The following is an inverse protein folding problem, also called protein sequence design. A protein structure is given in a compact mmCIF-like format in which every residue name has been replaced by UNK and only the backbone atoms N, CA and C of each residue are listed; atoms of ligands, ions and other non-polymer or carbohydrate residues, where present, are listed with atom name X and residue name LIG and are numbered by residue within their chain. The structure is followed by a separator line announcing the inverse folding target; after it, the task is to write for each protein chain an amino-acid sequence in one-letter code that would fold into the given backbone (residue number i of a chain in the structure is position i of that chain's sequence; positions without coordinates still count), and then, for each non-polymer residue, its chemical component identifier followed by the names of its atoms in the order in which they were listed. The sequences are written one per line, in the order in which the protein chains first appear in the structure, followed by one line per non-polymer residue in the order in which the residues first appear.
data_IF_703150253474
#
_entry.id   IF_703150253474
#
_cell.length_a   1.000
_cell.length_b   1.000
_cell.length_c   1.000
_cell.angle_alpha   90.00
_cell.angle_beta   90.00
_cell.angle_gamma   90.00
#
_symmetry.space_group_name_H-M   'P 1'
#
loop_
_entity.id
_entity.type
_entity.pdbx_description
1 polymer ?
#
# COMPACT_ATOMS: atom_id res chain seq x y z
N UNK A 1 -6.02 -23.57 21.12
CA UNK A 1 -7.40 -24.09 19.79
C UNK A 1 -6.22 -24.04 18.60
N UNK A 2 -7.03 -24.71 17.49
CA UNK A 2 -5.93 -24.79 16.33
C UNK A 2 -6.66 -23.65 15.18
N UNK A 3 -5.12 -22.79 14.70
CA UNK A 3 -6.13 -21.90 13.73
C UNK A 3 -5.04 -21.76 12.61
N UNK A 4 -5.73 -22.15 11.29
CA UNK A 4 -5.51 -21.76 10.29
C UNK A 4 -5.49 -20.43 10.01
N UNK A 5 -3.85 -19.93 9.79
CA UNK A 5 -3.57 -18.82 9.14
C UNK A 5 -3.84 -18.68 7.56
N UNK A 6 -4.44 -17.65 6.67
CA UNK A 6 -4.49 -17.85 5.15
C UNK A 6 -3.79 -16.73 4.11
N UNK A 7 -2.51 -16.72 4.10
CA UNK A 7 -2.17 -15.36 3.54
C UNK A 7 -0.81 -15.12 4.60
N UNK A 8 0.21 -15.20 3.89
CA UNK A 8 1.74 -14.68 4.23
C UNK A 8 1.43 -13.36 4.56
N UNK A 9 1.56 -11.97 4.42
CA UNK A 9 1.57 -10.50 4.01
C UNK A 9 1.76 -10.09 5.93
N UNK A 10 1.78 -8.85 5.69
CA UNK A 10 2.21 -7.84 7.13
C UNK A 10 0.82 -8.88 7.47
N UNK A 11 -0.51 -8.82 7.53
CA UNK A 11 -1.65 -8.54 7.97
C UNK A 11 -1.39 -10.39 8.94
N UNK A 12 -1.00 -11.21 7.59
CA UNK A 12 -1.52 -12.61 8.74
C UNK A 12 -0.08 -12.93 9.24
N UNK A 13 0.99 -12.56 8.99
CA UNK A 13 2.00 -12.58 9.99
C UNK A 13 2.10 -12.08 11.28
N UNK A 14 1.42 -11.21 11.22
CA UNK A 14 1.53 -10.10 12.58
C UNK A 14 0.23 -11.16 13.36
N UNK A 15 -1.05 -11.86 12.81
CA UNK A 15 -2.22 -12.54 13.43
C UNK A 15 -1.29 -14.05 13.86
N UNK A 16 -0.48 -14.20 13.30
CA UNK A 16 0.14 -15.30 13.56
C UNK A 16 1.44 -15.26 14.53
N UNK A 17 1.82 -13.96 14.66
CA UNK A 17 2.44 -13.73 15.77
C UNK A 17 2.23 -13.14 17.01
N UNK A 18 0.91 -12.83 17.06
CA UNK A 18 -0.18 -12.76 18.47
C UNK A 18 -0.33 -14.25 19.00
N UNK A 19 -1.14 -14.84 17.86
CA UNK A 19 -2.14 -16.22 18.36
C UNK A 19 -0.52 -17.26 18.87
N UNK A 20 0.29 -17.21 17.96
CA UNK A 20 1.23 -18.65 18.22
C UNK A 20 1.41 -19.08 19.91
N UNK A 21 1.81 -17.97 20.70
CA UNK A 21 2.17 -18.45 22.24
C UNK A 21 1.27 -19.21 22.66
N UNK A 22 -0.42 -19.36 22.84
CA UNK A 22 -1.17 -19.80 23.23
C UNK A 22 -2.29 -20.74 22.18
N UNK A 23 -2.00 -20.71 20.87
CA UNK A 23 -2.90 -21.22 20.08
C UNK A 23 -1.77 -22.24 19.14
N UNK A 24 -1.95 -23.19 18.62
CA UNK A 24 -1.58 -24.06 17.90
C UNK A 24 -2.28 -23.29 16.21
N UNK A 25 -0.85 -23.25 15.63
CA UNK A 25 -1.31 -22.76 14.18
C UNK A 25 -0.45 -23.05 12.75
N UNK A 26 -0.98 -22.78 11.65
CA UNK A 26 -0.72 -23.23 10.53
C UNK A 26 -0.80 -21.81 9.75
N UNK A 27 0.21 -21.08 9.01
CA UNK A 27 0.12 -20.63 8.23
C UNK A 27 0.36 -20.84 6.96
N UNK A 28 -0.56 -20.60 5.93
CA UNK A 28 -0.74 -21.22 4.63
C UNK A 28 -0.10 -19.65 3.46
N UNK A 29 0.54 -19.90 2.58
CA UNK A 29 1.14 -18.69 1.72
C UNK A 29 1.22 -19.98 0.51
N UNK A 30 0.99 -19.07 -0.50
CA UNK A 30 0.75 -19.61 -2.07
C UNK A 30 2.05 -19.49 -3.03
N UNK A 31 3.04 -18.44 -2.24
CA UNK A 31 3.65 -17.24 -3.04
C UNK A 31 5.42 -18.80 -2.05
N UNK A 32 6.50 -18.38 -3.20
CA UNK A 32 7.79 -19.22 -2.42
C UNK A 32 8.13 -18.00 -1.20
N UNK A 33 7.97 -17.28 -0.96
CA UNK A 33 8.57 -16.42 0.65
C UNK A 33 7.10 -16.08 1.40
N UNK A 34 7.66 -15.63 2.55
CA UNK A 34 6.85 -15.09 3.57
C UNK A 34 7.20 -13.38 3.54
N UNK A 35 5.88 -12.57 3.81
CA UNK A 35 5.62 -11.10 3.83
C UNK A 35 5.22 -10.30 2.85
N UNK A 36 4.38 -10.97 1.50
CA UNK A 36 3.62 -10.57 0.81
C UNK A 36 4.25 -9.18 0.23
N UNK A 37 4.14 -7.89 0.27
CA UNK A 37 4.63 -6.55 -0.17
C UNK A 37 5.79 -6.28 0.13
N UNK A 38 5.85 -7.05 1.32
CA UNK A 38 7.38 -6.54 2.64
C UNK A 38 8.15 -8.19 1.50
N UNK A 39 8.84 -7.36 0.36
CA UNK A 39 9.74 -8.48 -0.47
C UNK A 39 10.98 -7.23 -0.49
N UNK A 40 11.74 -8.00 -0.07
CA UNK A 40 13.27 -7.21 -0.43
C UNK A 40 13.96 -8.20 -1.24
N UNK A 41 14.47 -7.92 -2.51
CA UNK A 41 15.37 -8.45 -3.47
C UNK A 41 17.36 -8.60 -2.74
N UNK A 42 17.87 -9.44 -2.76
CA UNK A 42 19.15 -9.38 -2.55
C UNK A 42 19.77 -9.09 -3.50
N UNK A 43 20.96 -8.11 -4.15
CA UNK A 43 21.20 -7.51 -5.27
C UNK A 43 22.97 -7.56 -4.98
N UNK A 44 23.83 -8.88 -5.39
CA UNK A 44 25.03 -9.00 -5.53
C UNK A 44 26.14 -7.88 -6.33
N UNK A 45 26.76 -7.35 -6.32
CA UNK A 45 27.30 -6.42 -7.71
C UNK A 45 28.55 -7.05 -7.42
N UNK A 46 30.17 -6.78 -8.09
CA UNK A 46 31.18 -6.96 -7.82
C UNK A 46 32.20 -6.29 -6.77
N UNK A 47 31.42 -5.84 -6.01
CA UNK A 47 31.85 -5.16 -4.64
C UNK A 47 31.19 -5.16 -3.31
N UNK A 48 30.13 -5.50 -3.47
CA UNK A 48 28.69 -4.83 -2.65
C UNK A 48 27.43 -5.72 -2.54
N UNK A 49 26.94 -6.01 -1.75
CA UNK A 49 25.66 -6.53 -1.53
C UNK A 49 24.83 -5.77 -1.29
N UNK A 50 23.66 -5.38 -2.19
CA UNK A 50 22.39 -4.45 -1.72
C UNK A 50 20.95 -5.15 -1.24
N UNK A 51 20.25 -5.29 -0.25
CA UNK A 51 19.03 -5.64 -0.42
C UNK A 51 17.95 -4.43 -0.74
N UNK A 52 17.44 -5.05 -1.59
CA UNK A 52 16.55 -3.68 -2.38
C UNK A 52 15.03 -4.15 -1.98
N UNK A 53 14.12 -3.08 -1.63
CA UNK A 53 12.70 -3.51 -1.09
C UNK A 53 11.88 -3.10 -2.43
N UNK A 54 11.40 -4.16 -2.35
CA UNK A 54 10.68 -3.45 -4.02
C UNK A 54 8.53 -3.36 -3.75
N UNK A 55 8.19 -3.76 -2.49
CA UNK A 55 6.73 -3.16 -2.28
C UNK A 55 7.00 -2.32 -1.21
N UNK A 56 6.94 -2.88 0.27
CA UNK A 56 7.00 -1.77 0.99
C UNK A 56 8.53 -1.60 1.48
N UNK A 57 8.23 0.05 1.47
CA UNK A 57 10.07 0.59 1.46
C UNK A 57 9.83 1.47 2.66
N UNK A 58 8.85 1.73 3.70
CA UNK A 58 8.94 3.68 3.86
C UNK A 58 7.57 3.46 4.97
N UNK A 59 8.07 3.92 6.50
CA UNK A 59 6.92 3.87 7.78
C UNK A 59 7.42 5.48 8.16
N UNK A 60 6.20 6.20 8.85
CA UNK A 60 6.89 7.25 9.42
C UNK A 60 6.40 7.16 11.09
N UNK A 61 7.31 8.24 11.96
CA UNK A 61 6.56 8.24 13.66
C UNK A 61 5.32 8.40 13.77
N UNK A 62 4.13 9.23 12.96
CA UNK A 62 2.85 9.49 13.30
C UNK A 62 1.80 8.15 12.54
N UNK A 63 2.08 7.87 11.51
CA UNK A 63 0.76 6.93 11.14
C UNK A 63 0.89 5.74 11.29
N UNK A 64 1.90 5.21 11.88
CA UNK A 64 2.33 3.44 11.72
C UNK A 64 2.58 3.18 13.77
N UNK A 65 2.01 4.13 14.18
CA UNK A 65 2.42 3.47 15.48
C UNK A 65 2.56 1.98 16.44
N UNK A 66 1.63 1.38 15.58
CA UNK A 66 1.52 -0.37 15.92
C UNK A 66 2.37 -0.63 15.52
N UNK A 67 3.07 -0.60 13.84
CA UNK A 67 3.89 -1.42 13.47
C UNK A 67 5.21 -0.90 13.80
N UNK A 68 5.67 0.89 14.53
CA UNK A 68 6.64 0.83 14.85
C UNK A 68 6.81 0.64 16.41
N UNK A 69 5.42 0.11 16.78
CA UNK A 69 5.86 -1.00 18.36
C UNK A 69 5.83 -2.47 17.39
N UNK A 70 5.61 -2.57 16.96
CA UNK A 70 6.28 -3.92 16.52
C UNK A 70 7.56 -4.28 15.72
N UNK A 71 8.37 -3.41 15.29
CA UNK A 71 9.84 -3.44 15.37
C UNK A 71 10.49 -3.16 16.12
N UNK A 72 9.97 -2.08 17.16
CA UNK A 72 10.68 -2.15 18.62
C UNK A 72 10.64 -3.42 19.79
N UNK A 73 9.57 -4.28 19.36
CA UNK A 73 9.53 -5.39 20.02
C UNK A 73 10.40 -6.19 19.16
N UNK A 74 10.22 -6.67 17.92
CA UNK A 74 11.24 -7.70 17.37
C UNK A 74 12.74 -7.27 17.04
N UNK A 75 13.39 -6.08 17.95
CA UNK A 75 14.20 -5.70 18.31
C UNK A 75 14.94 -5.70 16.61
N UNK A 76 13.97 -4.71 15.98
CA UNK A 76 14.12 -4.52 14.26
C UNK A 76 14.48 -2.79 13.94
N UNK A 77 15.84 -2.99 13.82
CA UNK A 77 16.14 -1.81 13.48
C UNK A 77 15.65 -0.65 12.31
N UNK A 78 15.31 0.87 12.62
CA UNK A 78 14.82 1.46 11.29
C UNK A 78 16.84 2.52 10.94
N UNK A 79 16.12 3.79 9.85
CA UNK A 79 16.78 4.10 9.77
C UNK A 79 15.73 5.48 9.16
N UNK A 80 16.60 6.65 9.28
CA UNK A 80 15.59 7.62 8.60
C UNK A 80 16.08 7.66 7.30
N UNK A 81 14.61 8.38 6.26
CA UNK A 81 14.63 8.53 4.99
C UNK A 81 13.86 9.84 4.65
N UNK A 82 13.97 10.17 3.16
CA UNK A 82 13.13 10.97 2.70
C UNK A 82 12.20 11.14 1.70
N UNK A 83 11.23 11.08 1.84
CA UNK A 83 9.73 11.25 1.68
C UNK A 83 9.80 12.52 0.09
N UNK A 84 9.74 12.09 -1.25
CA UNK A 84 9.73 14.05 -1.87
C UNK A 84 9.50 12.44 -3.15
N UNK A 85 8.55 13.86 -3.72
CA UNK A 85 7.37 13.71 -5.19
C UNK A 85 8.39 14.30 -6.34
N UNK A 86 8.31 13.77 -7.69
CA UNK A 86 8.21 14.79 -8.72
C UNK A 86 7.68 14.39 -10.20
N UNK A 87 7.63 14.70 -11.10
CA UNK A 87 7.24 14.40 -12.01
C UNK A 87 7.42 15.03 -13.32
N UNK A 88 8.31 13.91 -14.13
CA UNK A 88 8.72 13.97 -15.60
C UNK A 88 7.82 14.02 -16.40
N UNK A 89 7.47 14.66 -17.87
CA UNK A 89 7.26 14.71 -19.16
C UNK A 89 7.81 14.05 -20.09
N UNK A 90 7.26 13.44 -20.44
CA UNK A 90 7.69 12.36 -21.48
C UNK A 90 7.67 13.08 -23.15
N UNK A 91 6.41 14.29 -23.44
CA UNK A 91 6.70 14.94 -24.72
C UNK A 91 7.27 16.24 -24.37
N UNK A 92 7.15 17.03 -23.16
CA UNK A 92 7.90 17.98 -23.31
C UNK A 92 8.78 17.92 -22.20
N UNK A 93 10.11 18.90 -22.44
CA UNK A 93 11.36 18.94 -21.54
C UNK A 93 10.49 19.34 -19.98
N UNK A 94 9.78 18.75 -19.30
CA UNK A 94 9.13 19.16 -18.34
C UNK A 94 9.47 18.44 -16.89
N UNK A 95 10.39 18.45 -16.09
CA UNK A 95 10.89 17.93 -14.72
C UNK A 95 10.15 19.10 -13.48
N UNK A 96 9.57 18.60 -12.20
CA UNK A 96 10.26 19.63 -11.53
C UNK A 96 9.88 18.34 -10.09
N UNK A 97 10.18 18.78 -8.31
CA UNK A 97 10.09 18.03 -7.50
C UNK A 97 9.45 19.20 -6.57
N UNK A 98 8.67 18.25 -5.54
CA UNK A 98 8.23 19.16 -4.16
C UNK A 98 8.98 19.43 -3.44
N UNK A 99 10.25 20.13 -3.75
CA UNK A 99 11.28 20.60 -2.82
C UNK A 99 11.61 22.38 -3.56
N UNK A 100 11.99 23.16 -2.87
CA UNK A 100 12.15 24.49 -3.11
C UNK A 100 13.41 24.65 -4.64
N UNK A 101 14.23 23.57 -4.23
CA UNK A 101 15.29 23.59 -5.55
C UNK A 101 14.35 22.87 -6.36
N UNK A 102 13.81 21.73 -6.62
CA UNK A 102 13.38 21.00 -7.63
C UNK A 102 11.66 21.57 -8.01
N UNK A 103 11.01 22.43 -7.66
CA UNK A 103 9.91 23.13 -8.21
C UNK A 103 10.14 24.55 -9.33
N UNK A 104 11.52 24.84 -9.11
CA UNK A 104 12.14 25.72 -9.49
C UNK A 104 13.67 25.21 -10.63
N UNK A 105 13.52 23.70 -10.89
CA UNK A 105 14.99 23.26 -11.38
C UNK A 105 15.15 23.36 -12.87
N UNK A 106 13.91 23.90 -13.28
CA UNK A 106 13.78 24.79 -14.75
C UNK A 106 13.52 26.19 -14.82
N UNK A 107 14.13 27.07 -14.65
CA UNK A 107 14.38 28.06 -14.85
C UNK A 107 12.87 28.75 -15.20
N UNK A 108 12.90 28.52 -16.71
CA UNK A 108 11.36 28.68 -17.46
C UNK A 108 9.88 28.39 -16.43
N UNK A 109 10.33 27.91 -15.36
CA UNK A 109 9.28 27.42 -14.84
C UNK A 109 8.60 28.65 -13.74
N UNK A 110 9.91 29.86 -13.53
CA UNK A 110 9.63 30.76 -12.35
C UNK A 110 8.91 31.87 -13.70
N UNK A 111 8.86 31.71 -15.10
CA UNK A 111 8.45 32.50 -16.18
C UNK A 111 6.89 32.10 -16.31
N UNK A 112 6.77 30.97 -15.79
CA UNK A 112 5.21 30.37 -16.34
C UNK A 112 3.99 30.98 -15.81
N UNK A 113 3.06 31.42 -16.72
CA UNK A 113 2.42 31.52 -15.28
C UNK A 113 0.86 30.37 -15.22
N UNK A 114 1.39 28.75 -16.26
CA UNK A 114 0.79 28.10 -16.11
C UNK A 114 1.24 26.95 -14.77
N UNK A 115 2.58 27.34 -14.68
CA UNK A 115 3.06 26.92 -13.79
C UNK A 115 2.76 27.43 -12.16
N UNK A 116 2.97 28.85 -12.14
CA UNK A 116 2.60 29.50 -11.04
C UNK A 116 1.05 29.60 -10.57
N UNK A 117 0.38 29.64 -11.22
CA UNK A 117 -0.80 28.89 -11.39
C UNK A 117 -1.63 27.34 -10.50
N UNK A 118 -0.32 26.31 -10.83
CA UNK A 118 -0.33 25.65 -10.58
C UNK A 118 0.07 24.94 -9.00
N UNK A 119 1.15 26.05 -8.88
CA UNK A 119 1.61 26.19 -7.56
C UNK A 119 0.50 26.77 -6.46
N UNK A 120 0.47 28.00 -7.27
CA UNK A 120 -1.32 28.75 -6.18
C UNK A 120 -2.20 27.39 -5.83
N UNK A 121 -2.79 27.29 -7.01
CA UNK A 121 -3.95 26.16 -6.77
C UNK A 121 -3.54 24.78 -5.46
N UNK A 122 -2.43 24.85 -5.52
CA UNK A 122 -1.90 23.55 -4.57
C UNK A 122 -2.13 24.39 -3.25
N UNK A 123 -1.48 25.58 -2.96
CA UNK A 123 -1.54 26.14 -1.79
C UNK A 123 -3.31 26.08 -1.36
N UNK A 124 -4.28 26.71 -2.57
CA UNK A 124 -5.37 26.78 -2.40
C UNK A 124 -6.13 25.39 -1.97
N UNK A 125 -5.83 24.43 -2.86
CA UNK A 125 -6.37 22.77 -2.34
C UNK A 125 -6.37 22.38 -1.33
N UNK A 126 -4.84 22.73 -0.63
CA UNK A 126 -4.51 21.86 0.55
C UNK A 126 -5.48 22.89 2.29
N UNK A 127 -6.12 24.60 1.49
CA UNK A 127 -6.62 25.43 2.63
C UNK A 127 -7.91 25.07 2.34
N UNK A 128 -8.35 24.21 1.00
CA UNK A 128 -9.78 24.02 0.72
C UNK A 128 -10.14 23.00 1.69
N UNK A 129 -9.66 21.79 1.55
CA UNK A 129 -9.25 20.31 1.91
C UNK A 129 -9.14 20.73 3.75
N UNK A 130 -8.15 21.09 4.48
CA UNK A 130 -8.26 21.41 5.60
C UNK A 130 -9.46 21.69 6.23
N UNK A 131 -10.29 23.24 5.49
CA UNK A 131 -11.51 23.51 5.75
C UNK A 131 -12.43 22.89 5.69
N UNK A 132 -12.63 21.61 4.89
CA UNK A 132 -13.54 20.33 4.84
C UNK A 132 -13.53 19.87 6.17
N UNK A 133 -12.37 18.68 6.46
CA UNK A 133 -12.19 18.34 7.96
C UNK A 133 -12.64 19.21 9.15
N UNK A 134 -12.10 20.27 9.71
CA UNK A 134 -12.04 21.24 10.14
C UNK A 134 -13.42 21.53 10.20
N UNK A 135 -14.67 21.34 9.45
CA UNK A 135 -16.53 21.59 9.64
C UNK A 135 -16.80 20.32 9.73
N UNK A 136 -16.07 18.92 9.25
CA UNK A 136 -16.86 17.60 9.98
C UNK A 136 -16.53 17.48 11.63
N UNK A 137 -15.34 17.85 11.70
CA UNK A 137 -14.91 17.80 13.51
C UNK A 137 -15.84 18.84 14.14
N UNK A 138 -16.72 20.00 13.84
CA UNK A 138 -17.26 21.04 14.55
C UNK A 138 -18.63 20.74 14.30
N UNK A 139 -18.95 19.83 12.99
CA UNK A 139 -20.47 19.06 12.87
C UNK A 139 -21.18 18.10 14.10
N UNK A 140 -21.01 18.14 14.85
CA UNK A 140 -21.02 17.16 15.57
C UNK A 140 -21.93 16.38 14.99
N UNK A 141 -21.89 14.79 14.58
CA UNK A 141 -23.31 14.31 14.81
C UNK A 141 -24.26 14.35 13.38
N UNK A 142 -24.17 14.60 12.27
CA UNK A 142 -24.97 14.33 11.22
C UNK A 142 -24.18 12.65 10.45
N UNK A 143 -24.72 11.71 11.24
CA UNK A 143 -24.79 10.34 11.10
C UNK A 143 -25.48 10.61 9.67
N UNK A 144 -25.25 9.70 8.45
CA UNK A 144 -26.07 9.47 7.38
C UNK A 144 -27.14 9.93 7.77
N UNK A 145 -27.81 10.94 7.02
CA UNK A 145 -29.01 11.12 6.98
C UNK A 145 -29.29 11.54 5.63
N UNK A 146 -29.56 10.54 4.54
CA UNK A 146 -30.13 10.45 3.15
C UNK A 146 -28.96 10.83 2.55
N UNK A 147 -28.99 9.55 1.60
CA UNK A 147 -28.65 9.06 0.28
C UNK A 147 -28.16 9.93 -0.80
N UNK A 148 -27.37 11.16 -0.31
CA UNK A 148 -25.98 11.80 -1.09
C UNK A 148 -24.86 10.93 -1.24
N UNK A 149 -24.50 10.80 -2.11
CA UNK A 149 -23.50 9.89 -2.86
C UNK A 149 -21.88 10.82 -2.49
N UNK A 150 -21.11 9.77 -1.81
CA UNK A 150 -19.79 10.93 -1.06
C UNK A 150 -18.99 11.61 -2.45
N UNK A 151 -18.67 12.63 -1.91
CA UNK A 151 -18.30 14.06 -3.31
C UNK A 151 -16.81 13.43 -4.24
N UNK A 152 -16.89 13.20 -5.11
CA UNK A 152 -15.57 12.75 -5.68
C UNK A 152 -14.49 13.79 -5.67
N UNK A 153 -12.97 13.41 -6.07
CA UNK A 153 -12.15 13.86 -6.69
C UNK A 153 -12.46 15.28 -8.29
N UNK A 154 -13.31 14.46 -8.74
CA UNK A 154 -13.16 14.89 -10.03
C UNK A 154 -14.32 16.06 -9.91
N UNK A 155 -15.34 15.91 -9.41
CA UNK A 155 -16.72 16.91 -8.83
C UNK A 155 -15.81 18.15 -7.97
N UNK A 156 -15.32 18.09 -6.79
CA UNK A 156 -14.80 18.68 -6.06
C UNK A 156 -13.56 19.91 -7.18
N UNK A 157 -13.06 18.93 -8.01
CA UNK A 157 -12.18 19.89 -8.59
C UNK A 157 -12.69 20.90 -10.03
N UNK A 158 -13.77 19.91 -10.35
CA UNK A 158 -14.55 20.86 -11.02
C UNK A 158 -15.35 21.93 -10.55
N UNK A 159 -16.00 21.73 -9.30
CA UNK A 159 -16.73 22.69 -8.67
C UNK A 159 -16.04 23.47 -8.31
N UNK A 160 -14.97 23.79 -8.07
CA UNK A 160 -13.88 24.46 -7.25
C UNK A 160 -12.60 25.15 -8.60
N UNK A 161 -13.01 24.73 -9.98
CA UNK A 161 -12.44 26.05 -10.77
C UNK A 161 -11.04 25.45 -10.65
N UNK A 162 -10.31 24.66 -10.43
CA UNK A 162 -8.76 24.05 -10.73
C UNK A 162 -8.33 24.17 -11.57
N UNK A 163 -7.41 24.48 -12.45
CA UNK A 163 -6.68 24.84 -13.56
C UNK A 163 -6.15 23.07 -14.00
N UNK A 164 -6.82 23.41 -15.02
CA UNK A 164 -6.34 21.83 -15.97
C UNK A 164 -5.03 21.23 -15.56
N UNK A 165 -3.48 22.09 -15.85
CA UNK A 165 -2.33 21.96 -15.09
C UNK A 165 -2.28 21.34 -13.68
N UNK A 166 -2.89 21.96 -12.70
CA UNK A 166 -3.23 21.59 -11.53
C UNK A 166 -3.44 20.02 -11.27
N UNK A 167 -4.57 20.06 -11.83
CA UNK A 167 -5.28 18.57 -12.23
C UNK A 167 -4.18 17.39 -12.85
N UNK A 168 -3.93 17.94 -14.20
CA UNK A 168 -3.56 17.21 -15.11
C UNK A 168 -1.76 16.46 -14.46
N UNK A 169 -0.89 17.68 -14.21
CA UNK A 169 0.59 17.35 -13.26
C UNK A 169 0.75 17.49 -12.56
N UNK A 170 -0.18 17.85 -11.40
CA UNK A 170 0.28 17.76 -10.19
C UNK A 170 -0.89 16.53 -9.14
N UNK A 171 -1.89 17.07 -8.88
CA UNK A 171 -2.52 16.03 -7.81
C UNK A 171 -3.15 14.54 -8.77
N UNK A 172 -3.72 14.76 -10.01
CA UNK A 172 -3.85 13.29 -10.33
C UNK A 172 -2.67 12.70 -10.05
N UNK A 173 -1.40 13.09 -10.80
CA UNK A 173 0.06 12.01 -10.45
C UNK A 173 0.46 11.59 -8.75
N UNK A 174 0.10 12.69 -8.11
CA UNK A 174 0.42 12.71 -6.83
C UNK A 174 -0.68 11.46 -6.07
N UNK A 175 -1.68 11.50 -6.61
CA UNK A 175 -2.68 10.43 -5.86
C UNK A 175 -2.76 8.79 -6.62
N UNK A 176 -2.68 9.41 -7.63
CA UNK A 176 -2.44 7.78 -8.73
C UNK A 176 -0.98 7.12 -8.10
N UNK A 177 0.08 7.89 -7.99
CA UNK A 177 1.24 7.41 -7.22
C UNK A 177 1.37 6.76 -5.99
N UNK A 178 0.45 7.42 -4.61
CA UNK A 178 -0.26 7.13 -3.79
C UNK A 178 -0.64 5.44 -3.45
N UNK A 179 -1.56 5.56 -4.33
CA UNK A 179 -2.47 4.20 -4.27
C UNK A 179 -1.79 3.25 -5.75
N UNK A 180 -0.67 3.74 -6.45
CA UNK A 180 -0.39 2.86 -7.34
C UNK A 180 -1.77 2.66 -8.44
N UNK A 181 -2.91 3.40 -8.66
CA UNK A 181 -4.32 3.11 -8.92
C UNK A 181 -4.26 4.09 -10.28
N UNK A 182 -4.97 3.67 -11.34
CA UNK A 182 -5.43 4.62 -12.36
C UNK A 182 -5.71 6.13 -12.48
N UNK A 183 -4.86 6.85 -13.51
CA UNK A 183 -5.00 8.30 -13.16
C UNK A 183 -6.36 8.99 -13.54
N UNK A 184 -6.85 7.50 -14.09
CA UNK A 184 -8.53 8.19 -14.77
C UNK A 184 -8.88 7.87 -13.78
N UNK A 185 -9.12 6.70 -12.86
CA UNK A 185 -9.97 6.70 -11.93
C UNK A 185 -10.08 7.19 -10.80
N UNK A 186 -8.55 8.45 -10.18
CA UNK A 186 -8.54 9.13 -9.25
C UNK A 186 -9.63 10.26 -9.52
N UNK A 187 -10.51 10.24 -10.62
CA UNK A 187 -11.41 11.38 -10.39
C UNK A 187 -12.85 11.08 -9.84
N UNK A 188 -12.64 9.37 -9.66
CA UNK A 188 -14.20 9.38 -9.19
C UNK A 188 -13.24 8.91 -7.61
N UNK A 189 -12.54 8.87 -6.85
CA UNK A 189 -11.80 8.39 -5.83
C UNK A 189 -12.47 9.87 -4.48
N UNK A 190 -13.01 9.02 -3.45
CA UNK A 190 -13.60 9.82 -2.65
C UNK A 190 -12.51 11.10 -1.93
N UNK A 191 -13.50 12.51 -2.46
CA UNK A 191 -12.56 13.56 -1.83
C UNK A 191 -12.18 13.53 -0.34
N UNK A 192 -12.86 13.10 0.42
CA UNK A 192 -13.27 13.11 1.87
C UNK A 192 -11.98 12.21 2.39
N UNK A 193 -11.93 10.85 1.69
CA UNK A 193 -11.04 9.83 2.38
C UNK A 193 -9.97 10.27 1.88
N UNK A 194 -9.54 11.14 0.75
CA UNK A 194 -8.44 11.17 0.01
C UNK A 194 -7.66 12.16 1.27
N UNK A 195 -8.56 13.64 1.79
CA UNK A 195 -8.03 14.42 2.39
C UNK A 195 -7.73 14.26 3.64
N UNK A 196 -8.38 13.31 4.51
CA UNK A 196 -8.07 12.63 5.56
C UNK A 196 -6.71 11.99 5.96
N UNK A 197 -6.47 11.32 4.59
CA UNK A 197 -5.49 10.84 4.48
C UNK A 197 -3.84 11.40 4.19
N UNK A 198 -4.08 12.41 3.62
CA UNK A 198 -3.35 13.79 3.01
C UNK A 198 -2.97 14.09 4.43
N UNK A 199 -4.29 14.96 5.13
CA UNK A 199 -4.13 15.25 6.32
C UNK A 199 -2.64 14.64 7.55
N UNK A 200 -3.35 13.32 7.54
CA UNK A 200 -2.44 12.24 8.05
C UNK A 200 -1.28 11.83 8.02
N UNK A 201 -0.55 12.03 7.13
CA UNK A 201 0.10 11.92 6.18
C UNK A 201 1.36 13.43 6.32
N UNK A 202 0.48 14.55 6.71
CA UNK A 202 1.29 16.09 6.84
C UNK A 202 1.08 16.23 5.43
N UNK A 203 1.04 15.96 4.22
CA UNK A 203 0.83 16.15 3.00
C UNK A 203 -0.36 17.87 2.56
N UNK A 204 -0.78 18.10 3.66
CA UNK A 204 -1.91 19.37 3.40
C UNK A 204 -1.07 20.66 4.07
N UNK A 205 0.40 20.41 4.44
CA UNK A 205 1.12 21.29 4.82
C UNK A 205 2.46 21.16 4.59
N UNK A 206 2.92 22.99 4.93
CA UNK A 206 4.80 22.39 4.97
C UNK A 206 5.48 22.34 6.10
N UNK A 207 4.71 22.81 6.91
CA UNK A 207 5.73 22.40 8.67
C UNK A 207 4.99 20.92 9.53
N UNK A 208 5.61 20.54 10.58
CA UNK A 208 5.12 19.57 10.97
C UNK A 208 4.50 18.19 10.14
N UNK A 209 5.69 17.85 9.39
CA UNK A 209 5.11 16.60 8.67
C UNK A 209 6.29 15.44 9.54
N UNK A 210 5.65 14.21 9.06
CA UNK A 210 6.16 12.69 9.66
C UNK A 210 7.60 12.74 9.47
N UNK A 211 8.33 12.22 10.60
CA UNK A 211 9.89 12.28 10.17
C UNK A 211 9.50 10.56 8.88
N UNK A 212 10.41 9.82 8.02
CA UNK A 212 10.30 9.19 7.71
C UNK A 212 11.48 8.57 8.01
N UNK A 213 11.00 6.86 7.99
CA UNK A 213 11.93 6.18 8.12
C UNK A 213 11.79 4.82 7.26
N UNK A 214 12.88 4.07 6.83
CA UNK A 214 12.82 2.90 6.02
C UNK A 214 13.71 2.13 7.29
N UNK A 215 12.93 0.32 7.11
CA UNK A 215 13.94 -0.57 7.75
C UNK A 215 15.25 -0.55 7.40
N UNK A 216 16.14 -0.88 8.31
CA UNK A 216 17.77 -1.22 7.98
C UNK A 216 17.81 -2.29 7.48
N UNK A 217 18.85 -2.69 6.42
CA UNK A 217 18.95 -3.93 5.85
C UNK A 217 17.54 -4.39 5.02
N UNK A 218 16.23 -3.48 4.82
CA UNK A 218 15.30 -3.86 4.02
C UNK A 218 14.37 -4.55 4.79
N UNK A 219 13.22 -4.78 4.42
CA UNK A 219 11.72 -5.00 5.09
C UNK A 219 12.21 -6.53 5.33
N UNK A 220 12.19 -7.43 4.58
CA UNK A 220 12.74 -8.77 4.69
C UNK A 220 12.86 -9.29 6.57
N UNK A 221 14.18 -8.06 6.81
CA UNK A 221 14.48 -8.30 8.22
C UNK A 221 13.11 -7.97 9.08
N UNK A 222 11.98 -7.44 8.95
CA UNK A 222 11.34 -7.46 10.01
C UNK A 222 10.08 -8.81 9.82
N UNK A 223 10.14 -8.93 9.08
CA UNK A 223 9.88 -10.28 8.51
C UNK A 223 10.17 -11.48 8.91
N UNK A 224 11.61 -12.30 8.99
CA UNK A 224 12.44 -12.80 9.41
C UNK A 224 12.45 -13.06 11.23
N UNK A 225 12.18 -11.62 11.61
CA UNK A 225 12.34 -11.82 12.81
C UNK A 225 10.79 -12.40 13.47
N UNK A 226 9.94 -11.45 12.60
CA UNK A 226 8.21 -11.78 13.02
C UNK A 226 8.19 -13.43 13.11
N UNK A 227 8.44 -14.00 12.19
CA UNK A 227 8.00 -15.71 11.90
C UNK A 227 9.22 -16.26 12.83
N UNK A 228 10.47 -16.29 13.19
CA UNK A 228 11.25 -17.02 14.06
C UNK A 228 10.76 -18.10 14.81
N UNK A 229 9.69 -17.13 15.49
CA UNK A 229 9.00 -18.18 16.84
C UNK A 229 8.00 -19.26 16.12
N UNK A 230 7.88 -19.21 14.86
CA UNK A 230 7.10 -20.15 14.58
C UNK A 230 7.05 -20.71 13.15
N UNK A 231 8.33 -20.60 12.80
CA UNK A 231 9.00 -20.65 11.19
C UNK A 231 8.79 -21.85 10.53
N UNK A 232 8.72 -23.10 11.55
CA UNK A 232 8.12 -24.59 10.71
C UNK A 232 6.75 -24.72 10.56
N UNK A 233 6.27 -23.41 11.00
CA UNK A 233 4.17 -23.80 10.90
C UNK A 233 4.20 -22.85 9.74
N UNK A 234 4.83 -22.53 9.14
CA UNK A 234 4.94 -21.85 7.86
C UNK A 234 4.93 -22.71 6.72
N UNK A 235 3.89 -22.87 6.04
CA UNK A 235 3.72 -23.27 4.74
C UNK A 235 3.90 -22.62 3.22
N UNK A 236 5.21 -22.31 2.90
CA UNK A 236 5.43 -21.66 1.43
C UNK A 236 5.11 -22.79 0.52
N UNK A 237 4.85 -21.93 -0.74
CA UNK A 237 3.97 -22.84 -2.05
C UNK A 237 2.79 -23.82 -1.82
N UNK A 238 2.24 -23.36 -0.72
CA UNK A 238 1.29 -23.86 -0.15
C UNK A 238 0.08 -23.33 -0.57
N UNK A 239 -0.75 -23.67 -2.04
CA UNK A 239 -2.09 -22.38 -1.68
C UNK A 239 -3.22 -23.34 -1.23
N UNK A 240 -4.12 -22.26 -0.57
CA UNK A 240 -5.27 -22.92 -0.53
C UNK A 240 -6.29 -22.93 -1.28
N UNK A 241 -7.09 -23.90 -1.51
CA UNK A 241 -8.27 -23.90 -2.70
C UNK A 241 -9.83 -23.45 -2.29
N UNK A 242 -9.99 -23.86 -1.20
CA UNK A 242 -10.69 -23.70 -0.39
C UNK A 242 -11.32 -23.75 1.30
N UNK A 243 -12.33 -23.24 1.44
CA UNK A 243 -12.50 -23.03 3.18
C UNK A 243 -14.19 -23.06 3.27
N UNK A 244 -14.40 -24.65 3.89
CA UNK A 244 -16.16 -24.72 3.90
C UNK A 244 -15.56 -25.08 5.86
N UNK A 245 -17.37 -24.21 6.05
CA UNK A 245 -17.40 -23.90 7.71
C UNK A 245 -18.28 -24.39 8.03
N UNK A 246 -18.28 -25.69 8.92
CA UNK A 246 -19.13 -26.90 9.42
C UNK A 246 -19.44 -25.70 11.17
N UNK A 247 -20.48 -26.85 11.74
CA UNK A 247 -20.77 -26.14 12.85
C UNK A 247 -19.55 -26.06 13.51
N UNK A 248 -18.79 -27.00 14.14
CA UNK A 248 -17.88 -26.79 15.39
C UNK A 248 -16.47 -26.57 14.76
N UNK A 249 -16.12 -26.69 12.89
CA UNK A 249 -14.55 -26.65 12.80
C UNK A 249 -14.70 -26.39 11.75
N UNK A 250 -13.78 -25.89 10.94
CA UNK A 250 -13.24 -25.17 9.66
C UNK A 250 -13.00 -26.10 9.05
N UNK A 251 -12.81 -26.57 7.62
CA UNK A 251 -11.86 -27.05 6.78
C UNK A 251 -11.31 -26.28 5.58
N UNK A 252 -9.91 -26.44 5.77
CA UNK A 252 -9.50 -25.91 4.74
C UNK A 252 -8.32 -26.52 4.24
N UNK A 253 -8.55 -26.40 2.43
CA UNK A 253 -8.24 -27.62 1.67
C UNK A 253 -7.11 -26.42 0.94
N UNK A 254 -5.49 -27.35 1.20
CA UNK A 254 -4.72 -26.61 0.45
C UNK A 254 -4.16 -27.83 -0.54
N UNK A 255 -3.20 -27.28 -1.44
CA UNK A 255 -2.28 -28.28 -2.25
C UNK A 255 -0.93 -27.74 -2.00
N UNK A 256 -0.44 -28.96 -1.76
CA UNK A 256 1.48 -28.84 -1.24
C UNK A 256 2.22 -28.88 -2.74
N UNK A 257 3.11 -28.66 -1.92
CA UNK A 257 4.36 -28.50 -3.58
C UNK A 257 4.41 -29.71 -4.18
N UNK A 258 4.55 -30.59 -3.96
CA UNK A 258 4.36 -32.43 -4.46
C UNK A 258 2.87 -32.07 -4.98
N UNK A 259 2.23 -31.45 -5.17
CA UNK A 259 0.79 -31.32 -5.64
C UNK A 259 -0.35 -31.71 -5.36
N UNK A 260 -0.23 -32.58 -4.10
CA UNK A 260 -0.97 -33.28 -3.75
C UNK A 260 -2.25 -32.27 -2.88
N UNK A 261 -3.42 -32.84 -3.10
CA UNK A 261 -4.64 -31.93 -2.53
C UNK A 261 -4.81 -32.36 -0.65
N UNK A 262 -4.34 -31.29 -0.03
CA UNK A 262 -4.72 -32.25 1.81
C UNK A 262 -6.12 -31.34 2.63
N UNK A 263 -6.77 -31.79 3.18
CA UNK A 263 -7.87 -31.11 3.78
C UNK A 263 -7.81 -31.29 5.48
N UNK A 264 -7.44 -29.64 6.15
CA UNK A 264 -7.14 -30.02 7.32
C UNK A 264 -8.50 -29.31 7.90
N UNK A 265 -8.55 -29.63 9.35
CA UNK A 265 -9.75 -29.41 10.12
C UNK A 265 -9.39 -28.23 11.58
N UNK A 266 -9.53 -27.61 11.45
CA UNK A 266 -9.33 -26.41 12.45
C UNK A 266 -10.53 -25.67 13.40
N UNK A 267 -10.26 -25.12 14.62
CA UNK A 267 -11.50 -24.47 15.15
C UNK A 267 -11.93 -22.79 14.39
N UNK A 268 -10.71 -21.98 14.31
CA UNK A 268 -10.63 -21.20 13.61
C UNK A 268 -10.05 -20.74 12.39
N UNK A 269 -10.57 -20.31 11.48
CA UNK A 269 -9.58 -19.35 9.97
C UNK A 269 -9.24 -18.01 10.78
N UNK A 270 -8.41 -17.43 10.02
CA UNK A 270 -7.63 -16.05 9.73
C UNK A 270 -7.59 -15.85 8.31
N UNK A 271 -8.30 -15.15 7.52
CA UNK A 271 -8.41 -14.81 6.40
C UNK A 271 -7.54 -14.08 6.18
N UNK A 272 -6.29 -13.64 5.09
CA UNK A 272 -4.94 -12.39 5.23
C UNK A 272 -4.81 -12.59 4.22
N UNK A 273 -5.36 -12.81 3.02
CA UNK A 273 -5.55 -12.79 1.33
C UNK A 273 -6.02 -11.42 0.99
N UNK A 274 -5.90 -11.01 0.03
CA UNK A 274 -6.67 -9.93 -0.83
C UNK A 274 -8.64 -10.09 -0.67
N UNK A 275 -9.16 -9.23 -0.67
CA UNK A 275 -10.75 -9.58 -0.06
C UNK A 275 -11.13 -10.39 -1.45
N UNK A 276 -10.84 -10.01 -2.59
CA UNK A 276 -11.33 -10.68 -3.60
C UNK A 276 -11.26 -12.24 -3.90
N UNK A 277 -9.58 -12.74 -3.49
CA UNK A 277 -9.38 -14.06 -3.27
C UNK A 277 -9.97 -14.64 -1.57
N UNK A 278 -10.12 -14.05 -0.53
CA UNK A 278 -10.24 -14.27 0.39
C UNK A 278 -12.48 -15.12 0.13
N UNK A 279 -13.23 -14.18 -0.82
CA UNK A 279 -14.14 -14.14 -1.31
C UNK A 279 -14.31 -15.60 -2.04
N UNK A 280 -13.09 -16.10 -3.12
CA UNK A 280 -13.01 -17.10 -4.02
C UNK A 280 -12.91 -18.17 -2.94
N UNK A 281 -12.11 -18.00 -1.84
CA UNK A 281 -11.78 -19.04 -1.22
C UNK A 281 -12.89 -19.72 -0.46
N UNK A 282 -13.93 -19.14 -0.09
CA UNK A 282 -15.26 -19.76 0.38
C UNK A 282 -16.02 -20.52 -0.21
N UNK A 283 -16.28 -21.43 0.18
CA UNK A 283 -17.47 -22.29 -0.16
C UNK A 283 -18.94 -22.07 0.10
N UNK A 284 -19.00 -21.37 0.58
CA UNK A 284 -20.41 -21.22 1.18
C UNK A 284 -20.27 -19.47 2.21
N UNK A 285 -19.77 -18.60 1.15
CA UNK A 285 -19.93 -17.21 1.19
C UNK A 285 -21.49 -16.70 1.71
N UNK A 286 -21.35 -15.99 2.73
CA UNK A 286 -22.40 -15.16 3.13
C UNK A 286 -22.92 -13.82 2.46
N UNK A 287 -24.78 -13.40 2.60
CA UNK A 287 -24.48 -12.28 1.65
C UNK A 287 -23.99 -11.01 1.81
N UNK A 288 -23.52 -10.97 3.33
CA UNK A 288 -22.51 -9.77 3.95
C UNK A 288 -21.22 -10.09 3.30
N UNK A 289 -20.60 -11.31 3.28
CA UNK A 289 -19.01 -11.68 2.62
C UNK A 289 -18.96 -11.28 1.51
N UNK A 290 -20.04 -12.09 0.50
CA UNK A 290 -20.53 -11.26 -1.11
C UNK A 290 -20.27 -9.77 -1.26
N UNK A 291 -21.11 -9.37 -0.15
CA UNK A 291 -21.27 -7.70 -0.53
C UNK A 291 -19.69 -7.15 -0.06
N UNK A 292 -19.51 -7.28 1.27
CA UNK A 292 -18.52 -6.66 2.29
C UNK A 292 -17.20 -6.83 1.01
N UNK A 293 -16.99 -8.05 0.95
CA UNK A 293 -15.56 -8.53 0.16
C UNK A 293 -14.93 -8.16 -1.09
N UNK A 294 -16.67 -8.48 -2.12
CA UNK A 294 -16.20 -8.10 -3.61
C UNK A 294 -16.64 -6.53 -3.87
N UNK A 295 -16.72 -5.70 -2.41
CA UNK A 295 -16.51 -4.48 -3.16
C UNK A 295 -15.41 -3.64 -3.19
N UNK A 296 -14.18 -4.21 -2.84
CA UNK A 296 -12.82 -3.97 -2.71
C UNK A 296 -12.41 -4.19 -4.52
N UNK A 297 -12.05 -3.80 -5.51
CA UNK A 297 -11.90 -4.56 -6.67
C UNK A 297 -9.88 -4.16 -6.24
N UNK A 298 -9.41 -4.69 -7.33
CA UNK A 298 -7.95 -5.10 -7.34
C UNK A 298 -7.22 -4.68 -8.56
N UNK A 299 -6.13 -3.65 -8.59
CA UNK A 299 -5.70 -3.43 -9.69
C UNK A 299 -4.23 -3.96 -9.81
N UNK A 300 -3.78 -4.75 -10.82
CA UNK A 300 -2.50 -5.38 -10.75
C UNK A 300 -1.57 -4.59 -11.29
N UNK A 301 -0.33 -4.62 -10.96
CA UNK A 301 0.67 -3.66 -11.20
C UNK A 301 2.02 -4.40 -11.22
N UNK A 302 2.40 -4.23 -12.23
CA UNK A 302 4.18 -4.70 -12.43
C UNK A 302 5.05 -4.06 -12.25
N UNK A 303 5.48 -4.29 -10.84
CA UNK A 303 6.91 -3.66 -10.09
C UNK A 303 8.12 -4.34 -11.12
N UNK A 304 8.94 -3.49 -11.34
CA UNK A 304 10.75 -4.33 -12.44
C UNK A 304 11.71 -3.26 -11.62
N UNK A 305 12.53 -4.13 -10.78
CA UNK A 305 13.72 -3.88 -10.07
C UNK A 305 14.52 -3.72 -10.91
N UNK A 306 15.33 -2.55 -11.32
CA UNK A 306 16.55 -2.04 -12.54
C UNK A 306 17.49 -1.40 -11.66
N UNK A 307 18.26 -1.07 -12.98
CA UNK A 307 19.57 0.34 -12.84
C UNK A 307 19.25 1.21 -13.83
N UNK A 308 18.67 1.06 -14.89
CA UNK A 308 18.47 2.21 -15.43
C UNK A 308 17.68 3.56 -14.62
N UNK A 309 18.74 4.39 -14.88
CA UNK A 309 18.71 5.92 -14.38
C UNK A 309 18.20 6.45 -15.41
N UNK A 310 18.17 7.00 -16.96
CA UNK A 310 17.21 7.24 -17.59
C UNK A 310 15.19 7.29 -17.28
N UNK A 311 15.23 6.71 -16.62
CA UNK A 311 13.75 6.61 -15.83
C UNK A 311 13.96 7.02 -14.95
N UNK A 312 14.78 8.06 -14.59
CA UNK A 312 14.86 9.54 -13.30
C UNK A 312 14.63 10.41 -13.98
N UNK A 313 14.11 11.80 -13.49
CA UNK A 313 14.44 13.13 -14.13
C UNK A 313 16.04 13.07 -14.20
N UNK A 314 16.07 13.75 -15.48
CA UNK A 314 17.57 14.15 -16.29
C UNK A 314 18.27 15.47 -15.07
N UNK A 315 17.23 16.20 -14.46
CA UNK A 315 17.64 17.03 -13.70
C UNK A 315 18.24 16.77 -12.41
N UNK A 316 19.13 16.72 -11.40
CA UNK A 316 19.00 15.89 -10.34
C UNK A 316 18.58 16.88 -9.18
N UNK A 317 18.02 18.31 -9.38
CA UNK A 317 17.50 18.94 -8.50
C UNK A 317 16.12 17.96 -8.85
N UNK A 318 15.45 17.51 -9.70
CA UNK A 318 14.02 16.96 -9.73
C UNK A 318 14.19 15.40 -9.58
N UNK A 319 14.82 14.75 -9.62
CA UNK A 319 15.39 13.88 -8.56
C UNK A 319 14.73 13.24 -7.37
N UNK A 320 13.62 12.31 -7.23
CA UNK A 320 13.38 12.46 -5.97
C UNK A 320 12.86 11.25 -5.41
N UNK A 321 12.21 10.72 -4.43
CA UNK A 321 11.99 9.21 -3.83
C UNK A 321 10.89 8.88 -4.78
N UNK A 322 10.21 9.57 -5.43
CA UNK A 322 9.31 9.21 -5.78
C UNK A 322 8.88 9.69 -7.70
N UNK A 323 9.22 9.48 -8.29
CA UNK A 323 9.35 10.33 -10.16
C UNK A 323 7.95 9.83 -10.70
N UNK A 324 7.52 10.75 -10.83
CA UNK A 324 5.82 10.08 -11.85
C UNK A 324 6.01 10.43 -13.27
N UNK A 325 6.00 9.30 -13.89
CA UNK A 325 5.83 9.82 -15.19
C UNK A 325 4.92 10.08 -16.17
N UNK A 326 4.68 11.27 -16.56
CA UNK A 326 3.39 11.81 -17.73
C UNK A 326 3.80 11.75 -18.97
N UNK A 327 2.85 10.36 -19.33
CA UNK A 327 3.63 9.97 -20.63
C UNK A 327 2.34 10.63 -22.06
N UNK A 328 3.42 10.44 -22.95
CA UNK A 328 2.39 10.61 -24.23
C UNK A 328 0.83 10.25 -24.68
N UNK A 329 1.24 9.58 -24.25
CA UNK A 329 0.03 8.31 -24.68
C UNK A 329 -0.25 7.64 -23.04
N UNK A 330 -1.32 8.54 -22.50
CA UNK A 330 -1.67 7.73 -21.39
C UNK A 330 -2.04 6.53 -20.71
N UNK A 331 -1.48 6.05 -20.02
CA UNK A 331 -1.72 4.32 -20.25
C UNK A 331 -2.72 4.41 -18.66
N UNK A 332 -3.57 3.53 -19.26
CA UNK A 332 -4.52 3.14 -17.35
C UNK A 332 -3.80 2.36 -16.34
N UNK A 333 -2.73 2.81 -16.10
CA UNK A 333 -1.80 2.42 -15.22
C UNK A 333 -1.07 3.28 -14.74
N UNK A 334 -0.45 3.70 -13.23
CA UNK A 334 0.08 4.52 -12.66
C UNK A 334 1.19 4.49 -13.31
N UNK A 335 2.35 5.16 -13.79
CA UNK A 335 3.39 4.85 -14.14
C UNK A 335 4.85 5.50 -13.27
N UNK A 336 5.24 4.93 -12.41
CA UNK A 336 6.47 5.83 -11.11
C UNK A 336 6.96 4.87 -11.36
N UNK A 337 8.66 5.62 -10.97
CA UNK A 337 9.58 5.02 -10.74
C UNK A 337 10.25 5.64 -9.07
N UNK A 338 10.56 4.26 -8.04
CA UNK A 338 10.62 4.71 -6.67
C UNK A 338 12.38 4.70 -6.86
N UNK A 339 13.06 5.86 -6.66
CA UNK A 339 14.71 5.95 -6.45
C UNK A 339 14.82 5.24 -4.89
N UNK A 340 15.69 3.94 -4.95
CA UNK A 340 16.05 3.35 -3.72
C UNK A 340 17.15 3.90 -3.38
N UNK A 341 17.65 4.51 -4.13
CA UNK A 341 19.45 5.23 -2.99
C UNK A 341 18.79 6.24 -2.53
N UNK A 342 17.97 6.85 -2.37
CA UNK A 342 17.35 8.06 -1.76
C UNK A 342 16.44 7.36 -0.78
N UNK A 343 15.36 6.27 -0.96
CA UNK A 343 13.99 6.01 -0.12
C UNK A 343 15.14 5.00 0.77
N UNK A 344 15.72 3.86 0.53
CA UNK A 344 17.04 3.12 1.37
C UNK A 344 18.30 3.36 1.80
N UNK A 345 18.24 5.01 1.40
CA UNK A 345 19.94 5.42 1.59
C UNK A 345 20.88 4.43 1.69
N UNK A 346 21.27 3.75 -0.02
CA UNK A 346 21.79 2.83 -0.44
C UNK A 346 23.24 3.52 -0.61
N UNK A 347 23.81 3.06 -0.27
CA UNK A 347 25.55 2.99 -0.26
C UNK A 347 26.13 2.96 -1.89
N UNK A 348 25.65 2.59 -3.19
CA UNK A 348 26.00 2.22 -4.14
C UNK A 348 26.60 3.19 -5.34
N UNK A 349 26.97 2.29 -6.01
CA UNK A 349 27.62 3.26 -7.48
C UNK A 349 27.04 3.15 -8.28
N UNK A 350 25.53 2.57 -8.15
CA UNK A 350 24.63 2.58 -9.65
C UNK A 350 23.65 3.13 -8.70
N UNK A 351 22.24 3.72 -9.30
CA UNK A 351 21.14 3.95 -9.04
C UNK A 351 20.33 2.60 -9.68
N UNK A 352 19.59 2.02 -8.15
CA UNK A 352 18.91 1.21 -8.12
C UNK A 352 17.39 1.88 -8.17
N UNK A 353 16.34 1.53 -9.19
CA UNK A 353 15.14 1.99 -9.21
C UNK A 353 13.74 0.90 -9.05
N UNK A 354 12.88 0.99 -8.42
CA UNK A 354 11.75 0.18 -8.87
C UNK A 354 10.34 0.73 -10.17
N UNK A 355 10.39 0.56 -11.05
CA UNK A 355 9.61 1.00 -11.36
C UNK A 355 7.72 0.39 -12.05
N UNK A 356 6.75 1.24 -11.80
CA UNK A 356 5.73 0.64 -11.62
C UNK A 356 5.45 0.22 -12.96
N UNK A 357 4.81 -0.51 -14.27
CA UNK A 357 4.13 -0.31 -15.51
C UNK A 357 4.43 0.37 -16.53
N UNK A 358 6.00 0.22 -16.41
CA UNK A 358 6.57 0.82 -18.05
C UNK A 358 7.74 0.11 -18.11
N UNK A 359 8.17 -1.51 -18.34
CA UNK A 359 8.73 -1.97 -18.50
C UNK A 359 9.48 -2.17 -20.05
N UNK A 360 8.38 -1.49 -20.74
CA UNK A 360 9.09 -1.68 -22.33
C UNK A 360 10.26 -0.41 -22.09
N UNK A 361 10.21 1.03 -21.16
CA UNK A 361 11.21 2.09 -21.41
C UNK A 361 12.33 1.48 -20.71
N UNK A 362 12.58 -0.05 -20.26
CA UNK A 362 13.65 0.06 -19.60
C UNK A 362 14.66 -0.67 -20.28
N UNK A 363 15.97 -0.50 -20.01
CA UNK A 363 16.99 -1.55 -21.03
C UNK A 363 17.00 -2.24 -20.72
N UNK A 364 16.77 -3.84 -21.29
CA UNK A 364 16.31 -5.39 -20.71
C UNK A 364 17.44 -5.76 -20.08
N UNK A 365 18.92 -5.15 -20.29
CA UNK A 365 20.08 -5.46 -19.78
C UNK A 365 20.19 -5.17 -17.99
N UNK A 366 19.42 -3.92 -18.44
CA UNK A 366 19.05 -3.45 -16.88
C UNK A 366 18.62 -3.90 -15.80
N UNK A 367 17.34 -4.65 -16.25
CA UNK A 367 16.50 -5.61 -15.31
C UNK A 367 17.30 -6.62 -14.50
N UNK A 368 16.94 -6.40 -13.43
CA UNK A 368 17.13 -7.17 -12.22
C UNK A 368 15.84 -7.92 -11.94
N UNK A 369 14.86 -7.71 -11.72
CA UNK A 369 13.80 -8.71 -11.86
C UNK A 369 12.38 -8.16 -11.89
N UNK A 370 11.43 -8.89 -12.40
CA UNK A 370 10.42 -8.41 -12.11
C UNK A 370 9.09 -8.66 -11.63
N UNK A 371 8.32 -8.47 -10.88
CA UNK A 371 7.57 -8.63 -9.74
C UNK A 371 5.75 -8.20 -10.21
N UNK A 372 4.92 -9.28 -9.86
CA UNK A 372 3.37 -8.52 -10.20
C UNK A 372 2.76 -8.26 -8.51
N UNK A 373 2.76 -7.03 -8.17
CA UNK A 373 1.88 -6.56 -7.13
C UNK A 373 0.35 -6.41 -7.42
N UNK A 374 -0.48 -6.90 -6.52
CA UNK A 374 -2.32 -6.11 -6.41
C UNK A 374 -2.23 -5.47 -5.80
N UNK A 375 -3.28 -4.18 -6.01
CA UNK A 375 -3.43 -2.85 -4.84
C UNK A 375 -4.81 -3.14 -4.97
N UNK A 376 -5.76 -2.49 -4.31
CA UNK A 376 -6.71 -2.08 -3.52
C UNK A 376 -7.09 -0.86 -4.10
N UNK A 377 -8.20 -0.61 -4.83
CA UNK A 377 -8.75 0.01 -5.62
C UNK A 377 -9.74 1.20 -4.67
N UNK A 378 -9.75 2.16 -4.11
CA UNK A 378 -10.89 2.45 -3.06
C UNK A 378 -11.67 3.27 -4.17
N UNK A 379 -13.28 2.61 -3.55
CA UNK A 379 -14.23 3.51 -4.75
C UNK A 379 -15.22 3.78 -3.42
N UNK A 380 -16.31 4.61 -3.45
CA UNK A 380 -17.10 4.75 -2.31
C UNK A 380 -18.02 3.42 -2.04
N UNK A 381 -18.16 2.34 -2.34
CA UNK A 381 -18.68 1.29 -2.34
C UNK A 381 -17.39 0.41 -1.22
N UNK A 382 -16.14 0.29 -1.90
CA UNK A 382 -15.07 -0.43 -0.96
C UNK A 382 -14.93 0.46 0.54
N UNK A 383 -15.16 1.97 0.96
CA UNK A 383 -14.89 2.68 1.53
C UNK A 383 -15.95 2.41 2.87
N UNK A 384 -17.50 2.51 2.03
CA UNK A 384 -18.39 2.05 3.07
C UNK A 384 -18.15 0.75 3.71
N UNK A 385 -17.64 -0.54 2.91
CA UNK A 385 -17.80 -1.86 3.48
C UNK A 385 -16.71 -1.78 4.47
N UNK A 386 -16.05 -0.95 4.67
CA UNK A 386 -14.54 -1.20 5.64
C UNK A 386 -15.31 -1.16 6.92
N UNK A 387 -16.42 -0.22 7.15
CA UNK A 387 -17.36 -0.18 8.54
C UNK A 387 -18.00 -0.65 8.99
N UNK A 388 -18.33 -2.27 8.14
CA UNK A 388 -18.68 -3.12 8.12
C UNK A 388 -18.03 -4.21 8.56
N UNK A 389 -17.15 -4.42 8.86
CA UNK A 389 -15.82 -5.54 9.20
C UNK A 389 -16.52 -6.25 10.53
N UNK A 390 -17.18 -6.18 11.00
CA UNK A 390 -17.77 -6.80 12.83
C UNK A 390 -18.64 -7.39 11.70
N UNK A 391 -19.56 -7.20 10.96
CA UNK A 391 -20.77 -7.98 10.30
C UNK A 391 -20.26 -9.31 9.73
N UNK A 392 -19.04 -9.89 9.13
CA UNK A 392 -18.19 -10.89 8.86
C UNK A 392 -17.22 -11.37 9.47
N UNK A 393 -16.76 -10.55 10.88
CA UNK A 393 -15.90 -11.42 11.28
C UNK A 393 -16.01 -11.59 12.75
N UNK A 394 -15.25 -12.52 13.49
CA UNK A 394 -15.81 -12.90 14.71
C UNK A 394 -16.21 -14.27 15.11
N UNK A 395 -15.86 -14.57 16.20
CA UNK A 395 -15.67 -16.15 17.05
C UNK A 395 -17.18 -17.15 16.40
N UNK A 396 -18.06 -16.82 16.53
CA UNK A 396 -19.50 -17.05 16.34
C UNK A 396 -19.32 -17.55 14.65
N UNK A 397 -18.57 -17.08 14.04
CA UNK A 397 -18.60 -17.42 12.42
C UNK A 397 -17.05 -18.21 12.46
N UNK A 398 -16.57 -18.59 13.24
CA UNK A 398 -14.73 -19.19 13.35
C UNK A 398 -14.04 -18.57 12.38
N UNK A 399 -14.44 -17.18 11.87
CA UNK A 399 -13.81 -16.74 10.39
C UNK A 399 -13.23 -15.20 10.67
N UNK A 400 -12.22 -14.74 10.67
CA UNK A 400 -11.61 -13.86 10.95
C UNK A 400 -11.21 -13.11 9.85
N UNK A 401 -11.21 -12.04 9.10
CA UNK A 401 -11.26 -11.15 8.08
C UNK A 401 -9.73 -10.17 8.51
N UNK A 402 -8.21 -10.38 8.22
CA UNK A 402 -7.74 -9.15 7.88
C UNK A 402 -6.69 -8.89 6.82
N UNK A 403 -6.28 -7.33 6.60
CA UNK A 403 -5.39 -7.26 4.79
C UNK A 403 -5.73 -5.68 5.54
N UNK A 404 -4.79 -5.05 4.37
CA UNK A 404 -4.44 -3.99 4.18
C UNK A 404 -5.55 -2.96 3.88
N UNK A 405 -6.41 -3.71 3.33
CA UNK A 405 -7.86 -3.21 2.33
C UNK A 405 -8.64 -2.44 3.37
N UNK A 406 -8.76 -3.21 4.82
CA UNK A 406 -9.64 -2.88 5.82
C UNK A 406 -9.19 -1.01 6.61
N UNK A 407 -8.34 -0.53 5.99
CA UNK A 407 -7.56 0.65 5.77
C UNK A 407 -7.59 1.63 4.63
N UNK A 408 -6.21 2.46 4.86
CA UNK A 408 -5.94 3.01 3.79
C UNK A 408 -4.94 1.98 2.65
N UNK A 409 -4.91 0.88 2.97
CA UNK A 409 -3.76 0.10 2.36
C UNK A 409 -2.43 0.13 2.43
N UNK A 410 -1.91 0.88 3.43
CA UNK A 410 -0.79 0.46 4.18
C UNK A 410 -0.50 -0.37 5.43
N UNK A 411 0.92 -0.55 5.96
CA UNK A 411 1.43 -1.58 6.24
C UNK A 411 0.82 -1.43 7.73
N UNK A 412 0.61 -0.03 8.14
CA UNK A 412 -0.56 0.06 9.17
C UNK A 412 -1.26 -0.54 9.69
N UNK A 413 -2.19 -0.28 8.30
CA UNK A 413 -3.33 -0.72 7.94
C UNK A 413 -3.98 -2.21 7.73
N UNK A 414 -2.68 -3.35 7.81
CA UNK A 414 -2.53 -4.50 7.96
C UNK A 414 -2.31 -4.91 9.27
N UNK A 415 -1.62 -4.07 10.01
CA UNK A 415 -1.09 -4.54 11.57
C UNK A 415 -2.23 -4.45 12.36
N UNK A 416 -3.37 -2.99 12.18
CA UNK A 416 -4.41 -2.58 12.49
C UNK A 416 -5.50 -3.71 12.87
N UNK A 417 -5.79 -4.30 11.23
CA UNK A 417 -6.43 -5.31 11.20
C UNK A 417 -6.51 -6.90 11.26
N UNK A 418 -4.93 -7.09 12.17
CA UNK A 418 -4.53 -7.77 12.22
C UNK A 418 -4.70 -7.98 14.07
N UNK A 419 -4.36 -7.27 14.49
CA UNK A 419 -4.89 -6.73 15.86
C UNK A 419 -6.46 -7.12 16.33
N UNK A 420 -7.36 -6.34 15.46
CA UNK A 420 -8.50 -6.65 15.05
C UNK A 420 -9.25 -7.88 15.08
N UNK A 421 -8.84 -8.37 14.15
CA UNK A 421 -8.81 -9.84 14.08
C UNK A 421 -9.00 -10.66 15.38
N UNK A 422 -7.42 -10.63 15.82
CA UNK A 422 -6.97 -11.20 17.09
C UNK A 422 -7.52 -10.74 18.30
N UNK A 423 -8.42 -9.73 18.49
CA UNK A 423 -8.82 -9.34 19.66
C UNK A 423 -9.92 -10.19 20.69
N UNK A 424 -11.00 -10.97 19.65
CA UNK A 424 -11.76 -12.20 20.27
C UNK A 424 -11.01 -12.93 21.11
N UNK A 425 -9.46 -13.50 20.42
CA UNK A 425 -9.33 -14.28 21.27
C UNK A 425 -8.35 -13.37 22.90
N UNK A 426 -8.12 -12.42 22.86
CA UNK A 426 -7.85 -11.86 23.73
C UNK A 426 -6.30 -11.33 24.11
N UNK A 427 -5.88 -12.04 23.09
CA UNK A 427 -4.33 -11.04 22.62
C UNK A 427 -4.11 -10.17 22.59
N UNK A 428 -2.95 -9.01 22.95
CA UNK A 428 -2.88 -7.54 22.54
C UNK A 428 -1.27 -7.73 21.95
N UNK A 429 -0.81 -6.70 20.96
CA UNK A 429 0.06 -6.35 20.69
C UNK A 429 0.77 -5.56 21.84
#
# INVERSE_FOLDING_TARGET
VRIAVVGAGVSGLVAAHLLHREHELVVYEAGAYAGGHANTIRVDTEHETHDVDTGFIVCNDRNYPNFTRLLDRLGVATQPTHMSFSVKGEEEDFEYAGTPRGLFCQRRNLASPRFQRMVLDLLRFNRELRGMLARSEHGASTKARGGHAEESLGEFLARRRFSRAFVERLIVPQVSAVWSADPRQMRSFPVRFMAEFFANHGMLGFRDRPRWSTVAGGSARYVDALIAPFREHVRLRTPVRSIARGEDRVEVTSIHPDGVSATESYDHVVIATHSDQALELLRDPSAHERRLLGAIPYQRNEAVLHTDSALLPRRQAARAAWNFHLLREPKPLSTVTYYMNHLQRLRADRDFCVTLNRTEAIDPEKIITTISYSHPVYTPAGVAAQSEHARISGLAGRTHYCGAYWGWGFHEDGVVSALRACEPFGVRL
#
